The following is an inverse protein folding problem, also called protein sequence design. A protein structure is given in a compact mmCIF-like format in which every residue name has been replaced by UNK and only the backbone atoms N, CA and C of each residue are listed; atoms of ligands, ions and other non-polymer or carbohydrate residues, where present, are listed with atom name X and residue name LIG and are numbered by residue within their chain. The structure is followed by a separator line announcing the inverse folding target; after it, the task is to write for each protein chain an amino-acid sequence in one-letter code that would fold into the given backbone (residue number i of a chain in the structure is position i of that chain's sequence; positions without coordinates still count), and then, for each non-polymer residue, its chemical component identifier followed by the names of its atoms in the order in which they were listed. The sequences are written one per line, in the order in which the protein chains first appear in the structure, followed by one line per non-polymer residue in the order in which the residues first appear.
data_IF_589507034252
#
_entry.id   IF_589507034252
#
_cell.length_a   1.000
_cell.length_b   1.000
_cell.length_c   1.000
_cell.angle_alpha   90.00
_cell.angle_beta   90.00
_cell.angle_gamma   90.00
#
_symmetry.space_group_name_H-M   'P 1'
#
loop_
_entity.id
_entity.type
_entity.pdbx_description
1 polymer ?
#
# COMPACT_ATOMS: atom_id res chain seq x y z
N UNK A 1 -1.26 -21.09 -7.90
CA UNK A 1 -1.54 -19.63 -8.61
C UNK A 1 -1.42 -19.69 -9.62
N UNK A 2 -2.01 -20.00 -10.82
CA UNK A 2 -1.08 -19.55 -12.12
C UNK A 2 -1.81 -18.49 -12.70
N UNK A 3 -1.00 -17.63 -12.78
CA UNK A 3 -1.13 -16.29 -13.43
C UNK A 3 -2.19 -16.27 -14.33
N UNK A 4 -2.75 -15.45 -14.94
CA UNK A 4 -2.89 -15.45 -16.33
C UNK A 4 -2.05 -15.49 -17.29
N UNK A 5 -2.07 -16.70 -18.50
CA UNK A 5 -1.13 -17.24 -18.72
C UNK A 5 -1.02 -15.73 -20.33
N UNK A 6 -2.03 -15.57 -20.06
CA UNK A 6 -2.05 -14.03 -21.35
C UNK A 6 -1.03 -12.67 -20.81
N UNK A 7 -0.90 -12.48 -19.13
CA UNK A 7 -0.26 -11.53 -19.08
C UNK A 7 1.29 -11.01 -19.16
N UNK A 8 1.99 -12.50 -18.80
CA UNK A 8 3.03 -12.51 -18.82
C UNK A 8 3.13 -12.56 -20.17
N UNK A 9 3.31 -13.32 -21.12
CA UNK A 9 3.79 -12.82 -22.59
C UNK A 9 3.62 -11.61 -22.94
N UNK A 10 2.49 -10.77 -22.72
CA UNK A 10 2.40 -9.59 -23.41
C UNK A 10 3.27 -8.62 -22.50
N UNK A 11 3.76 -8.61 -20.90
CA UNK A 11 4.79 -7.89 -20.86
C UNK A 11 6.20 -8.26 -20.85
N UNK A 12 6.58 -10.25 -21.46
CA UNK A 12 7.77 -10.07 -21.78
C UNK A 12 7.64 -9.87 -23.56
N UNK A 13 6.77 -9.52 -24.44
CA UNK A 13 6.64 -8.62 -25.35
C UNK A 13 7.12 -7.18 -25.65
N UNK A 14 6.33 -6.89 -24.55
CA UNK A 14 7.10 -5.08 -24.47
C UNK A 14 8.43 -5.54 -23.71
N UNK A 15 8.65 -6.13 -22.72
CA UNK A 15 10.32 -6.33 -22.48
C UNK A 15 11.07 -6.24 -23.79
N UNK A 16 10.85 -6.98 -24.80
CA UNK A 16 11.89 -7.13 -26.21
C UNK A 16 11.75 -6.48 -26.94
N UNK A 17 10.53 -5.33 -26.86
CA UNK A 17 10.50 -4.38 -27.44
C UNK A 17 11.32 -2.91 -27.16
N UNK A 18 11.60 -2.85 -25.85
CA UNK A 18 12.24 -1.96 -25.01
C UNK A 18 13.71 -2.71 -24.79
N UNK A 19 13.87 -3.69 -25.16
CA UNK A 19 15.70 -3.85 -25.41
C UNK A 19 16.10 -3.81 -26.65
N UNK A 20 15.29 -3.97 -27.93
CA UNK A 20 15.62 -3.97 -28.94
C UNK A 20 15.45 -2.40 -29.42
N UNK A 21 14.99 -1.07 -28.75
CA UNK A 21 14.54 0.02 -29.26
C UNK A 21 13.45 0.11 -30.08
N UNK A 22 13.01 -1.22 -30.48
CA UNK A 22 11.31 -1.16 -30.86
C UNK A 22 10.24 -0.41 -30.77
N UNK A 23 9.60 0.60 -31.42
CA UNK A 23 8.36 0.77 -30.44
C UNK A 23 8.45 1.22 -29.15
N UNK A 24 9.50 1.80 -28.55
CA UNK A 24 9.32 2.18 -27.44
C UNK A 24 8.70 2.87 -26.57
N UNK A 25 8.14 3.72 -27.43
CA UNK A 25 6.52 5.02 -27.14
C UNK A 25 5.49 4.62 -26.69
N UNK A 26 5.29 3.25 -27.62
CA UNK A 26 4.48 2.14 -27.63
C UNK A 26 4.15 1.48 -26.20
N UNK A 27 5.49 0.55 -26.17
CA UNK A 27 5.55 -0.12 -25.52
C UNK A 27 5.41 0.27 -23.63
N UNK A 28 6.17 1.46 -23.58
CA UNK A 28 5.92 2.37 -22.43
C UNK A 28 4.79 2.98 -22.29
N UNK A 29 3.84 3.13 -23.17
CA UNK A 29 2.64 3.72 -22.68
C UNK A 29 1.69 2.22 -22.42
N UNK A 30 2.07 1.40 -23.39
CA UNK A 30 1.10 -0.26 -23.02
C UNK A 30 1.45 -1.07 -22.07
N UNK A 31 2.40 -0.60 -21.18
CA UNK A 31 3.18 -1.02 -20.07
C UNK A 31 2.41 0.16 -18.49
N UNK A 32 1.57 1.28 -18.79
CA UNK A 32 1.03 2.36 -18.06
C UNK A 32 0.04 1.71 -17.86
N UNK A 33 -0.57 1.89 -19.36
CA UNK A 33 -2.03 2.00 -19.22
C UNK A 33 -2.66 0.68 -18.94
N UNK A 34 -1.87 -0.71 -19.15
CA UNK A 34 -2.63 -2.04 -18.55
C UNK A 34 -2.05 -2.93 -17.09
N UNK A 35 -1.89 -1.73 -16.41
CA UNK A 35 -1.42 -1.66 -14.81
C UNK A 35 -1.32 -3.36 -14.48
N UNK A 36 0.25 -3.86 -14.72
CA UNK A 36 0.63 -4.98 -14.50
C UNK A 36 0.68 -5.16 -13.07
N UNK A 37 1.13 -6.35 -12.38
CA UNK A 37 1.57 -6.25 -10.86
C UNK A 37 2.56 -6.79 -10.80
N UNK A 38 3.08 -5.71 -9.62
CA UNK A 38 4.47 -5.80 -9.28
C UNK A 38 5.68 -6.62 -9.29
N UNK A 39 5.00 -7.91 -9.16
CA UNK A 39 5.59 -9.55 -9.54
C UNK A 39 6.46 -9.52 -11.10
N UNK A 40 4.96 -9.01 -12.10
CA UNK A 40 5.36 -8.95 -13.47
C UNK A 40 7.13 -7.99 -13.97
N UNK A 41 6.51 -6.73 -13.11
CA UNK A 41 7.59 -5.81 -13.19
C UNK A 41 9.01 -5.94 -12.78
N UNK A 42 8.91 -6.78 -11.54
CA UNK A 42 10.01 -7.53 -11.39
C UNK A 42 10.86 -8.48 -11.88
N UNK A 43 10.04 -9.56 -12.17
CA UNK A 43 10.05 -10.95 -13.04
C UNK A 43 10.87 -10.24 -14.44
N UNK A 44 10.32 -9.37 -15.69
CA UNK A 44 10.87 -9.05 -16.75
C UNK A 44 11.66 -7.89 -16.43
N UNK A 45 12.34 -7.57 -15.08
CA UNK A 45 13.06 -6.61 -14.93
C UNK A 45 12.68 -5.13 -15.53
N UNK A 46 11.48 -5.00 -15.54
CA UNK A 46 11.14 -3.48 -16.55
C UNK A 46 11.29 -2.13 -16.21
N UNK A 47 11.81 -2.00 -14.71
CA UNK A 47 12.16 -0.71 -13.85
C UNK A 47 13.40 -0.84 -14.27
N UNK A 48 14.02 -1.82 -14.57
CA UNK A 48 15.84 -1.24 -15.12
C UNK A 48 15.81 -0.90 -16.13
N UNK A 49 15.10 -1.66 -17.21
CA UNK A 49 15.19 -1.52 -18.30
C UNK A 49 14.50 0.16 -18.82
N UNK A 50 13.64 0.15 -17.94
CA UNK A 50 12.81 1.45 -18.48
C UNK A 50 14.07 2.90 -17.77
N UNK A 51 14.79 2.34 -17.23
CA UNK A 51 15.92 3.74 -16.58
C UNK A 51 17.03 3.93 -17.55
N UNK A 52 16.91 3.23 -18.78
CA UNK A 52 18.01 3.67 -20.02
C UNK A 52 17.66 4.73 -21.00
N UNK A 53 16.16 4.64 -20.66
CA UNK A 53 14.84 5.67 -21.21
C UNK A 53 15.19 6.99 -20.81
N UNK A 54 15.49 7.28 -19.42
CA UNK A 54 15.42 8.75 -18.34
C UNK A 54 15.81 9.91 -19.29
N UNK A 55 17.17 9.68 -20.30
CA UNK A 55 17.81 10.26 -20.84
C UNK A 55 17.82 10.40 -22.29
N UNK A 56 16.46 9.86 -22.57
CA UNK A 56 16.14 9.99 -24.59
C UNK A 56 16.25 10.98 -24.89
N UNK A 57 16.94 11.21 -25.70
CA UNK A 57 16.35 12.31 -27.13
C UNK A 57 15.38 12.91 -26.94
N UNK A 58 14.40 11.93 -27.03
CA UNK A 58 12.97 12.17 -27.29
C UNK A 58 11.84 12.36 -25.79
N UNK A 59 11.92 13.66 -26.11
CA UNK A 59 11.14 14.09 -24.63
C UNK A 59 9.86 13.24 -23.67
N UNK A 60 9.02 12.94 -25.20
CA UNK A 60 7.55 11.98 -24.79
C UNK A 60 8.42 10.39 -24.17
N UNK A 61 9.53 9.93 -24.50
CA UNK A 61 9.71 8.40 -24.59
C UNK A 61 10.28 8.90 -22.61
N UNK A 62 11.28 10.02 -22.61
CA UNK A 62 11.60 10.07 -20.95
C UNK A 62 10.55 10.68 -20.28
N UNK A 63 9.69 11.14 -20.49
CA UNK A 63 8.65 11.40 -19.61
C UNK A 63 7.56 10.03 -19.40
N UNK A 64 7.30 9.23 -19.80
CA UNK A 64 6.78 7.92 -20.08
C UNK A 64 7.53 7.06 -19.35
N UNK A 65 8.51 7.01 -19.21
CA UNK A 65 9.81 5.96 -18.89
C UNK A 65 9.62 6.97 -16.65
N UNK A 66 10.27 7.90 -16.87
CA UNK A 66 9.71 8.32 -15.49
C UNK A 66 8.86 8.57 -14.56
N UNK A 67 7.19 8.31 -15.65
CA UNK A 67 6.20 8.13 -15.23
C UNK A 67 6.21 6.85 -14.26
N UNK A 68 6.13 5.55 -15.55
CA UNK A 68 6.90 4.70 -14.83
C UNK A 68 7.20 3.94 -13.99
N UNK A 69 8.57 4.90 -13.66
CA UNK A 69 9.41 4.38 -13.03
C UNK A 69 8.54 4.57 -11.40
N UNK A 70 7.89 5.71 -11.77
CA UNK A 70 7.11 6.44 -10.30
C UNK A 70 6.26 5.36 -10.05
N UNK A 71 5.50 5.11 -10.78
CA UNK A 71 4.40 4.12 -10.54
C UNK A 71 4.57 2.55 -10.10
N UNK A 72 5.80 2.34 -10.52
CA UNK A 72 6.95 0.95 -10.26
C UNK A 72 6.90 1.31 -8.67
N UNK A 73 7.92 2.08 -7.90
CA UNK A 73 8.35 3.22 -7.18
C UNK A 73 7.18 3.03 -6.01
N UNK A 74 6.41 3.62 -6.22
CA UNK A 74 5.01 3.24 -5.31
C UNK A 74 4.25 2.31 -5.54
N UNK A 75 4.37 1.53 -6.19
CA UNK A 75 4.17 -0.33 -6.13
C UNK A 75 4.89 -0.56 -4.51
N UNK A 76 5.90 -0.96 -5.23
CA UNK A 76 7.27 -1.16 -4.32
C UNK A 76 7.06 -0.45 -2.96
N UNK A 77 6.81 0.37 -2.98
CA UNK A 77 6.60 1.12 -0.76
C UNK A 77 5.42 0.80 -0.59
N UNK A 78 4.31 0.65 -1.58
CA UNK A 78 3.03 -0.10 -0.68
C UNK A 78 3.06 -1.58 -0.63
N UNK A 79 3.71 -2.34 -0.89
CA UNK A 79 4.07 -3.87 -0.75
C UNK A 79 5.05 -3.88 0.21
N UNK A 80 6.62 -2.77 0.47
CA UNK A 80 6.98 -3.09 2.01
C UNK A 80 5.72 -2.50 3.13
N UNK A 81 5.37 -1.31 2.24
CA UNK A 81 4.29 -1.18 4.08
C UNK A 81 3.15 -2.14 4.40
N UNK A 82 3.10 -3.39 3.65
CA UNK A 82 2.06 -4.60 3.98
C UNK A 82 2.86 -5.19 4.32
N UNK A 83 3.96 -5.80 4.11
CA UNK A 83 5.26 -6.57 4.62
C UNK A 83 4.94 -5.85 6.16
N UNK A 84 5.72 -4.97 6.21
CA UNK A 84 5.72 -4.21 7.51
C UNK A 84 5.10 -4.15 8.59
N UNK A 85 3.67 -4.24 8.42
CA UNK A 85 2.67 -3.88 9.01
C UNK A 85 1.82 -5.61 9.25
N UNK A 86 2.43 -6.71 8.29
CA UNK A 86 2.26 -8.19 8.83
C UNK A 86 2.79 -8.44 9.50
N UNK A 87 4.27 -7.88 9.81
CA UNK A 87 5.60 -8.64 10.52
C UNK A 87 4.89 -7.83 11.98
N UNK A 88 4.60 -6.86 12.02
CA UNK A 88 4.47 -6.10 13.12
C UNK A 88 2.87 -6.69 13.77
N UNK A 89 1.98 -7.01 12.88
CA UNK A 89 0.61 -7.27 13.55
C UNK A 89 1.25 -9.10 13.92
N UNK A 90 2.42 -9.81 13.64
CA UNK A 90 2.73 -11.31 14.13
C UNK A 90 3.20 -11.08 15.21
N UNK A 91 3.68 -9.86 15.12
CA UNK A 91 4.73 -9.47 16.29
C UNK A 91 3.76 -9.24 17.68
N UNK A 92 2.59 -8.95 17.43
CA UNK A 92 1.50 -8.45 18.97
C UNK A 92 1.07 -9.88 19.28
N UNK A 93 1.20 -10.76 18.64
CA UNK A 93 0.45 -12.38 19.05
C UNK A 93 1.32 -12.85 20.36
N UNK A 94 2.23 -12.14 20.77
CA UNK A 94 2.87 -12.62 21.40
C UNK A 94 3.76 -11.62 22.59
N UNK A 95 2.86 -10.78 23.36
CA UNK A 95 2.55 -10.45 24.28
C UNK A 95 1.42 -9.90 24.55
N UNK A 96 0.72 -10.60 25.44
CA UNK A 96 -0.54 -10.30 26.53
C UNK A 96 -0.98 -11.37 27.53
N UNK A 97 0.32 -11.35 28.06
CA UNK A 97 -0.08 -12.01 29.35
C UNK A 97 -0.67 -10.53 30.57
N UNK A 98 -2.10 -11.14 30.71
CA UNK A 98 -2.82 -10.15 32.08
C UNK A 98 -2.28 -8.86 32.35
N UNK A 99 -3.35 -7.47 31.80
CA UNK A 99 -3.19 -6.42 32.92
C UNK A 99 -4.90 -6.87 33.14
N UNK A 100 -5.72 -7.49 34.50
CA UNK A 100 -6.93 -7.35 34.91
C UNK A 100 -6.95 -5.73 35.76
N UNK A 101 -7.47 -5.42 35.14
CA UNK A 101 -7.84 -3.74 35.79
C UNK A 101 -8.39 -4.21 37.26
N UNK A 102 -7.08 -4.11 37.89
CA UNK A 102 -7.43 -3.49 39.53
C UNK A 102 -6.99 -2.56 40.04
N UNK A 103 -7.75 -1.43 40.79
CA UNK A 103 -7.55 -0.37 41.21
C UNK A 103 -7.10 -0.52 42.45
N UNK A 104 -5.91 0.02 42.98
CA UNK A 104 -5.38 0.94 44.21
C UNK A 104 -4.22 1.61 44.30
N UNK A 105 -4.20 3.15 44.32
CA UNK A 105 -3.20 4.26 44.73
C UNK A 105 -1.72 4.03 44.80
N UNK A 106 -1.32 5.42 44.18
CA UNK A 106 0.31 4.95 44.34
C UNK A 106 1.05 5.59 45.30
N UNK A 107 2.16 4.92 45.81
CA UNK A 107 3.00 5.51 46.93
C UNK A 107 4.55 4.79 46.53
N UNK A 108 5.50 4.88 46.58
CA UNK A 108 6.87 5.58 45.86
C UNK A 108 7.80 5.18 46.31
N UNK A 109 9.22 5.03 45.46
CA UNK A 109 10.64 5.10 45.80
C UNK A 109 11.46 3.55 45.93
N UNK A 110 12.30 3.06 45.22
CA UNK A 110 13.62 3.12 45.56
C UNK A 110 14.68 3.56 44.45
N UNK A 111 15.27 4.79 44.20
CA UNK A 111 16.13 4.78 43.85
C UNK A 111 17.38 3.62 44.06
N UNK A 112 18.40 3.47 43.20
CA UNK A 112 19.64 2.61 43.71
C UNK A 112 19.24 1.20 43.17
N UNK A 113 19.70 0.40 41.96
CA UNK A 113 20.72 -0.39 41.76
C UNK A 113 20.76 -0.57 40.55
N UNK A 114 21.35 0.15 39.49
CA UNK A 114 22.14 -0.72 38.33
C UNK A 114 23.04 -0.94 38.52
N UNK A 115 23.42 -2.65 38.73
CA UNK A 115 24.20 -3.13 39.23
C UNK A 115 24.40 -4.05 37.28
N UNK A 116 25.05 -3.71 36.78
CA UNK A 116 25.55 -4.09 35.38
C UNK A 116 26.57 -4.98 35.56
N UNK A 117 26.10 -6.35 35.58
CA UNK A 117 27.16 -7.41 35.71
C UNK A 117 27.17 -7.93 34.19
N UNK A 118 27.80 -7.15 33.41
CA UNK A 118 28.64 -7.29 32.16
C UNK A 118 28.98 -9.00 32.06
N UNK A 119 28.19 -10.13 31.59
CA UNK A 119 28.55 -11.28 31.33
C UNK A 119 28.99 -11.66 29.55
N UNK A 120 30.40 -12.32 29.50
CA UNK A 120 30.69 -12.48 27.93
C UNK A 120 30.09 -13.82 27.90
N UNK A 121 29.92 -13.67 26.29
CA UNK A 121 29.53 -14.62 25.49
C UNK A 121 30.31 -15.63 25.32
N UNK A 122 30.10 -17.44 26.26
CA UNK A 122 31.00 -17.99 25.73
C UNK A 122 30.97 -19.04 24.39
N UNK A 123 32.01 -19.51 23.99
CA UNK A 123 32.21 -19.81 22.55
C UNK A 123 32.28 -21.32 22.86
N UNK A 124 31.05 -21.45 21.68
CA UNK A 124 30.82 -23.28 22.09
C UNK A 124 31.90 -23.77 21.31
N UNK A 125 32.45 -24.37 21.62
CA UNK A 125 33.70 -25.56 20.58
C UNK A 125 33.07 -27.06 20.35
N UNK A 126 32.73 -27.34 19.06
CA UNK A 126 31.86 -28.72 19.28
C UNK A 126 33.03 -29.59 19.23
N UNK A 127 33.19 -30.56 20.45
CA UNK A 127 33.65 -31.62 21.03
C UNK A 127 33.63 -32.86 20.51
N UNK A 128 34.64 -33.56 19.65
CA UNK A 128 34.99 -34.44 18.59
C UNK A 128 33.79 -36.00 19.35
N UNK A 129 33.12 -36.32 19.29
CA UNK A 129 33.01 -37.95 19.73
C UNK A 129 33.48 -38.96 18.54
N UNK A 130 34.53 -39.98 19.07
CA UNK A 130 35.33 -41.02 18.96
C UNK A 130 34.38 -41.73 17.38
N UNK A 131 35.01 -42.34 16.61
CA UNK A 131 34.83 -43.73 15.99
C UNK A 131 33.86 -44.66 16.37
N UNK A 132 32.76 -44.99 16.13
CA UNK A 132 32.01 -46.36 16.21
C UNK A 132 31.51 -47.13 14.63
N UNK A 133 32.13 -48.12 15.24
CA UNK A 133 31.91 -48.93 13.69
C UNK A 133 31.09 -49.44 13.39
N UNK A 134 31.24 -49.59 12.21
CA UNK A 134 29.64 -49.90 11.25
C UNK A 134 30.06 -51.48 11.47
N UNK A 135 28.75 -52.22 12.22
CA UNK A 135 28.76 -53.75 11.82
C UNK A 135 26.87 -53.61 11.39
N UNK A 136 27.02 -54.50 10.22
CA UNK A 136 26.27 -54.70 9.47
C UNK A 136 24.95 -56.25 9.93
N UNK A 137 23.56 -55.83 9.90
CA UNK A 137 22.48 -57.12 10.18
C UNK A 137 21.80 -56.67 8.89
N UNK A 138 20.78 -57.61 8.04
CA UNK A 138 20.04 -57.32 7.04
C UNK A 138 18.89 -56.59 7.31
N UNK A 139 18.04 -56.24 6.24
CA UNK A 139 16.74 -55.53 6.19
C UNK A 139 15.93 -56.79 6.98
N UNK A 140 14.80 -56.03 7.86
CA UNK A 140 13.29 -56.42 8.67
C UNK A 140 12.43 -55.20 7.78
N UNK A 141 12.04 -55.74 7.28
CA UNK A 141 10.83 -54.73 6.35
C UNK A 141 10.02 -53.87 7.61
N UNK A 142 9.73 -52.69 7.72
CA UNK A 142 8.63 -51.63 8.32
C UNK A 142 7.11 -51.95 7.86
N UNK A 143 6.47 -52.55 8.72
CA UNK A 143 5.01 -52.44 8.54
C UNK A 143 4.84 -51.03 8.55
N UNK A 144 4.19 -49.90 7.47
CA UNK A 144 3.91 -48.26 7.84
C UNK A 144 2.45 -48.56 8.69
N UNK A 145 2.74 -48.54 9.54
CA UNK A 145 1.60 -47.41 10.64
C UNK A 145 1.93 -45.75 10.60
N UNK A 146 0.77 -45.47 9.53
CA UNK A 146 0.08 -44.08 9.42
C UNK A 146 0.11 -43.08 11.04
N UNK A 147 0.45 -42.72 11.69
CA UNK A 147 0.24 -41.82 12.54
C UNK A 147 -0.44 -41.25 12.55
N UNK A 148 -1.85 -41.38 13.70
CA UNK A 148 -3.21 -40.54 13.24
C UNK A 148 -2.78 -38.74 13.54
N UNK A 149 -1.72 -38.68 13.98
CA UNK A 149 -1.08 -36.88 13.99
C UNK A 149 -1.48 -36.38 12.99
N UNK A 150 -0.98 -36.92 11.61
CA UNK A 150 -1.02 -35.95 10.62
C UNK A 150 -2.97 -36.26 10.40
N UNK A 151 -3.94 -36.27 10.57
CA UNK A 151 -5.25 -36.32 10.41
C UNK A 151 -6.04 -34.86 11.14
N UNK A 152 -5.27 -34.91 12.82
CA UNK A 152 -5.64 -33.66 13.31
C UNK A 152 -4.89 -32.45 12.88
N UNK A 153 -4.08 -32.45 12.20
CA UNK A 153 -3.34 -30.97 11.75
C UNK A 153 -4.30 -30.57 10.18
N UNK A 154 -4.86 -31.28 9.91
CA UNK A 154 -5.20 -31.26 8.20
C UNK A 154 -6.57 -30.04 8.66
N UNK A 155 -7.56 -30.84 9.54
CA UNK A 155 -8.73 -30.29 9.71
C UNK A 155 -8.77 -29.09 10.49
N UNK A 156 -7.41 -28.91 11.31
CA UNK A 156 -7.21 -27.55 12.56
C UNK A 156 -6.74 -26.42 11.06
N UNK A 157 -5.78 -27.29 10.19
CA UNK A 157 -5.37 -26.20 8.74
C UNK A 157 -7.02 -25.19 8.03
N UNK A 158 -7.78 -26.45 7.78
CA UNK A 158 -9.04 -26.10 7.43
C UNK A 158 -10.00 -25.21 7.64
N UNK A 159 -9.59 -25.15 9.37
CA UNK A 159 -10.89 -23.91 10.31
C UNK A 159 -9.93 -22.74 9.76
N UNK A 160 -8.61 -22.60 9.85
CA UNK A 160 -8.24 -21.87 10.39
C UNK A 160 -7.78 -20.95 9.14
N UNK A 161 -7.90 -21.53 7.88
CA UNK A 161 -7.85 -21.11 6.20
C UNK A 161 -9.41 -20.27 6.19
N UNK A 162 -10.76 -20.90 6.37
CA UNK A 162 -11.84 -20.19 6.43
C UNK A 162 -11.72 -18.96 7.54
N UNK A 163 -11.06 -19.35 8.47
CA UNK A 163 -11.15 -17.73 9.60
C UNK A 163 -10.50 -16.75 8.80
N UNK A 164 -9.40 -17.54 7.99
CA UNK A 164 -8.08 -16.32 7.50
C UNK A 164 -9.65 -15.43 6.09
N UNK A 165 -9.91 -16.46 5.43
CA UNK A 165 -10.69 -15.65 4.03
C UNK A 165 -11.84 -14.94 5.03
N UNK A 166 -12.56 -15.58 5.83
CA UNK A 166 -13.80 -14.79 6.64
C UNK A 166 -13.31 -13.03 7.08
N UNK A 167 -12.33 -13.38 7.25
CA UNK A 167 -11.45 -11.92 8.45
C UNK A 167 -11.10 -11.13 6.82
N UNK A 168 -10.45 -11.70 5.98
CA UNK A 168 -10.71 -11.02 4.30
C UNK A 168 -11.55 -10.16 3.86
N UNK A 169 -12.32 -10.98 3.99
CA UNK A 169 -14.27 -10.72 3.14
C UNK A 169 -14.60 -9.99 4.48
N UNK A 170 -14.66 -9.99 5.65
CA UNK A 170 -15.23 -8.66 6.41
C UNK A 170 -14.15 -7.19 6.36
N UNK A 171 -13.13 -7.20 5.65
CA UNK A 171 -12.41 -6.37 5.85
C UNK A 171 -12.63 -5.67 4.46
N UNK A 172 -12.98 -6.43 3.83
CA UNK A 172 -13.63 -5.76 1.94
C UNK A 172 -14.38 -4.98 2.57
N UNK A 173 -15.46 -5.42 2.95
CA UNK A 173 -16.88 -5.40 3.43
C UNK A 173 -16.56 -3.74 4.01
N UNK A 174 -15.50 -3.95 5.30
CA UNK A 174 -15.68 -2.87 6.17
C UNK A 174 -14.94 -1.40 5.25
N UNK A 175 -14.06 -2.00 4.01
CA UNK A 175 -13.58 -0.70 3.18
C UNK A 175 -14.56 -0.06 2.24
N UNK A 176 -15.48 -0.96 1.82
CA UNK A 176 -16.64 -0.71 1.09
C UNK A 176 -17.41 0.38 1.89
N UNK A 177 -17.51 -0.05 2.36
CA UNK A 177 -18.68 0.97 3.52
C UNK A 177 -17.83 2.06 3.82
N UNK A 178 -16.74 2.37 4.45
CA UNK A 178 -16.19 3.67 4.51
C UNK A 178 -15.96 4.65 3.39
N UNK A 179 -15.92 3.73 2.30
CA UNK A 179 -15.67 4.51 0.69
C UNK A 179 -17.52 4.95 0.45
N UNK A 180 -18.51 4.13 0.46
CA UNK A 180 -19.70 4.61 0.90
C UNK A 180 -20.27 6.21 1.89
N UNK A 181 -19.52 5.92 3.01
CA UNK A 181 -19.62 6.43 3.97
C UNK A 181 -19.30 8.51 3.44
N UNK A 182 -17.55 8.09 3.03
CA UNK A 182 -16.87 8.94 2.40
C UNK A 182 -17.73 10.08 1.17
N UNK A 183 -18.27 9.06 0.24
CA UNK A 183 -18.96 9.61 -0.83
C UNK A 183 -20.02 10.21 -0.39
N UNK A 184 -21.28 9.65 0.80
CA UNK A 184 -21.88 10.62 1.47
C UNK A 184 -22.07 11.55 1.97
N UNK A 185 -20.67 11.83 2.87
CA UNK A 185 -20.50 12.71 3.12
C UNK A 185 -20.28 14.17 2.20
N UNK A 186 -19.33 13.49 0.73
CA UNK A 186 -18.96 14.62 -0.02
C UNK A 186 -19.97 15.00 -1.05
N UNK A 187 -21.02 13.98 -0.84
CA UNK A 187 -22.41 14.85 -1.80
C UNK A 187 -23.10 15.44 -0.41
N UNK A 188 -23.07 15.22 0.09
CA UNK A 188 -23.84 15.77 1.49
C UNK A 188 -22.98 17.98 1.39
N UNK A 189 -22.16 17.37 0.97
CA UNK A 189 -21.20 19.14 1.41
C UNK A 189 -21.45 19.56 -0.08
N UNK A 190 -21.45 18.82 -1.18
CA UNK A 190 -21.83 19.85 -2.45
C UNK A 190 -23.35 19.92 -2.50
N UNK A 191 -24.09 19.36 -2.13
CA UNK A 191 -25.80 19.88 -2.08
C UNK A 191 -25.80 20.72 -0.95
N UNK A 192 -25.18 20.98 0.15
CA UNK A 192 -25.16 22.20 1.24
C UNK A 192 -24.91 23.55 0.41
N UNK A 193 -23.64 23.05 -0.48
CA UNK A 193 -23.14 24.14 -1.20
C UNK A 193 -24.11 24.72 -2.59
N UNK A 194 -24.62 23.97 -2.85
CA UNK A 194 -26.05 23.92 -4.00
C UNK A 194 -27.20 24.79 -3.59
N UNK A 195 -27.45 24.00 -2.65
CA UNK A 195 -28.50 24.62 -1.70
C UNK A 195 -28.65 26.35 -1.08
N UNK A 196 -27.34 26.66 -1.23
CA UNK A 196 -26.62 27.77 -0.15
C UNK A 196 -26.49 28.69 -1.51
N UNK A 197 -25.86 28.53 -3.25
CA UNK A 197 -26.18 28.97 -4.15
C UNK A 197 -27.37 29.37 -4.61
N UNK A 198 -28.45 28.43 -4.37
CA UNK A 198 -29.56 29.00 -5.19
C UNK A 198 -30.54 29.75 -3.82
N UNK A 199 -29.91 29.68 -2.44
CA UNK A 199 -30.34 30.35 -1.56
C UNK A 199 -29.92 32.26 -2.04
N UNK A 200 -29.06 32.47 -2.21
CA UNK A 200 -28.08 33.42 -2.95
C UNK A 200 -28.90 33.87 -3.99
N UNK A 201 -29.29 33.12 -4.93
CA UNK A 201 -29.66 33.56 -5.85
C UNK A 201 -31.25 34.15 -5.94
N UNK A 202 -31.90 33.29 -5.18
CA UNK A 202 -33.31 33.70 -4.64
C UNK A 202 -33.10 35.16 -4.15
N UNK A 203 -32.29 34.98 -3.02
CA UNK A 203 -32.02 36.51 -1.88
C UNK A 203 -32.15 38.02 -3.04
N UNK A 204 -31.02 37.57 -3.74
CA UNK A 204 -31.08 38.61 -4.87
C UNK A 204 -31.83 38.66 -5.98
N UNK A 205 -32.82 38.11 -6.08
CA UNK A 205 -34.04 38.20 -7.22
C UNK A 205 -34.81 38.93 -6.22
N UNK A 206 -34.98 38.44 -4.76
CA UNK A 206 -36.26 39.29 -4.52
C UNK A 206 -35.72 40.62 -4.13
N UNK A 207 -34.56 40.73 -3.38
CA UNK A 207 -33.71 42.22 -3.32
C UNK A 207 -33.57 42.96 -4.51
N UNK A 208 -33.83 42.30 -5.90
CA UNK A 208 -34.04 43.14 -6.56
C UNK A 208 -35.43 43.70 -7.16
N UNK A 209 -36.54 42.74 -6.42
CA UNK A 209 -37.98 42.64 -6.48
C UNK A 209 -38.79 44.24 -5.89
N UNK A 210 -37.46 44.11 -4.20
CA UNK A 210 -37.73 44.99 -3.51
C UNK A 210 -37.11 46.34 -4.02
N UNK A 211 -36.83 47.05 -4.84
CA UNK A 211 -36.01 47.47 -5.54
C UNK A 211 -34.67 48.36 -4.73
N UNK A 212 -34.11 47.45 -3.89
CA UNK A 212 -33.16 48.19 -3.38
C UNK A 212 -31.06 48.12 -4.31
N UNK A 213 -31.58 48.38 -5.52
CA UNK A 213 -30.84 49.14 -6.32
C UNK A 213 -31.07 50.54 -7.21
N UNK A 214 -32.05 51.07 -7.25
CA UNK A 214 -32.33 52.45 -7.81
C UNK A 214 -31.57 53.55 -6.96
N UNK A 215 -30.43 53.20 -6.20
CA UNK A 215 -29.46 54.61 -5.72
C UNK A 215 -28.09 53.96 -6.14
N UNK A 216 -27.59 54.86 -6.41
CA UNK A 216 -25.95 55.01 -6.68
C UNK A 216 -25.46 54.16 -8.13
N UNK A 217 -25.91 54.24 -9.28
CA UNK A 217 -25.15 54.30 -10.19
C UNK A 217 -23.72 55.33 -10.27
N UNK A 218 -22.16 54.23 -10.33
CA UNK A 218 -21.01 55.52 -9.51
C UNK A 218 -21.10 56.26 -10.83
N UNK A 219 -21.61 57.53 -11.17
CA UNK A 219 -20.96 58.21 -11.94
C UNK A 219 -19.59 58.20 -12.82
N UNK A 220 -19.74 58.07 -14.02
CA UNK A 220 -18.34 57.83 -14.65
C UNK A 220 -17.30 59.33 -14.06
N UNK A 221 -16.22 59.02 -13.98
CA UNK A 221 -14.75 59.70 -13.22
C UNK A 221 -14.57 60.16 -14.73
N UNK A 222 -14.64 61.48 -14.61
CA UNK A 222 -14.33 62.73 -15.97
C UNK A 222 -12.63 62.52 -16.25
N UNK A 223 -12.10 61.77 -16.81
CA UNK A 223 -10.63 61.89 -16.97
C UNK A 223 -9.74 63.08 -17.75
N UNK A 224 -9.17 64.01 -16.23
CA UNK A 224 -8.35 65.22 -16.83
C UNK A 224 -7.49 65.12 -17.87
N UNK A 225 -7.61 64.95 -18.79
CA UNK A 225 -6.61 64.70 -20.47
C UNK A 225 -5.50 66.22 -19.91
N UNK A 226 -4.43 65.50 -19.23
CA UNK A 226 -3.46 66.85 -19.04
C UNK A 226 -2.96 66.93 -20.39
N UNK A 227 -2.76 68.68 -21.25
CA UNK A 227 -2.45 68.58 -22.75
C UNK A 227 -0.76 69.00 -22.37
N UNK A 228 0.45 68.13 -22.34
CA UNK A 228 1.70 68.61 -21.90
C UNK A 228 1.88 69.71 -23.74
N UNK A 229 2.30 70.82 -22.96
CA UNK A 229 2.67 71.64 -24.22
C UNK A 229 4.35 71.20 -24.49
N UNK A 230 4.86 71.19 -25.71
CA UNK A 230 6.30 71.14 -25.78
C UNK A 230 7.15 72.21 -25.44
#
# INVERSE_FOLDING_TARGET
MQLPVGQDRQVATLRYNLLTDSDVLDSLGALLENEYSLKLYRANDIRRITMRYLSSEKIEIAFFARKLITQIDDMESKMEQIEIERSMKRGNESSTSSSAETSRKPLPLSEDAISCKRTMPTIFVPKKRGAVSVASQKPQEPKVQIPEDRRMSIEKKMKEERRIEEYLERKKVIAEEKKREEAIRVSKVKNAFEEARLKRKQEAMKAREQGFWEEDQPKPKKAKYSKRRW
#
